data_IF_487253451176
#
_entry.id   IF_487253451176
#
_cell.length_a   1.000
_cell.length_b   1.000
_cell.length_c   1.000
_cell.angle_alpha   90.00
_cell.angle_beta   90.00
_cell.angle_gamma   90.00
#
_symmetry.space_group_name_H-M   'P 1'
#
loop_
_entity.id
_entity.type
_entity.pdbx_description
1 polymer ?
#
# COMPACT_ATOMS: atom_id res chain seq x y z
N UNK A 1 -14.92 2.48 8.52
CA UNK A 1 -13.82 3.54 8.60
C UNK A 1 -12.65 2.76 7.56
N UNK A 2 -12.07 3.38 6.68
CA UNK A 2 -11.04 2.69 6.09
C UNK A 2 -9.80 2.81 6.19
N UNK A 3 -8.95 1.45 5.99
CA UNK A 3 -7.60 1.32 5.98
C UNK A 3 -6.92 1.11 5.35
N UNK A 4 -5.84 2.22 4.79
CA UNK A 4 -5.14 2.08 3.41
C UNK A 4 -3.72 1.90 4.05
N UNK A 5 -3.03 1.15 3.42
CA UNK A 5 -1.57 0.55 3.51
C UNK A 5 -0.49 0.77 2.46
N UNK A 6 0.20 1.78 2.47
CA UNK A 6 1.12 2.25 1.64
C UNK A 6 2.65 1.61 1.78
N UNK A 7 3.19 1.44 0.77
CA UNK A 7 4.86 0.84 0.68
C UNK A 7 5.55 2.19 0.61
N UNK A 8 5.89 2.44 1.73
CA UNK A 8 7.03 3.20 1.98
C UNK A 8 8.82 2.59 2.13
N UNK A 9 9.27 3.60 1.84
CA UNK A 9 10.69 3.75 1.95
C UNK A 9 11.36 3.65 3.12
N UNK A 10 11.15 4.33 3.57
CA UNK A 10 11.74 4.84 4.68
C UNK A 10 10.28 5.20 6.11
N UNK A 11 10.78 5.28 7.46
CA UNK A 11 10.10 5.03 8.67
C UNK A 11 9.22 6.53 9.48
N UNK A 12 9.35 7.55 8.17
CA UNK A 12 8.77 8.99 8.24
C UNK A 12 7.32 9.35 8.05
N UNK A 13 6.59 8.35 8.04
CA UNK A 13 5.33 8.08 7.60
C UNK A 13 4.65 8.86 6.93
N UNK A 14 3.94 10.00 6.63
CA UNK A 14 3.24 10.56 6.12
C UNK A 14 3.97 11.44 5.75
N UNK A 15 5.24 12.02 5.30
CA UNK A 15 6.26 12.64 5.08
C UNK A 15 7.69 11.58 4.54
N UNK A 16 7.35 10.84 4.48
CA UNK A 16 8.55 9.82 3.75
C UNK A 16 8.09 9.65 2.65
N UNK A 17 8.77 8.99 1.75
CA UNK A 17 8.95 8.21 0.47
C UNK A 17 8.06 6.95 0.30
N UNK A 18 7.64 6.95 -1.29
CA UNK A 18 6.63 6.00 -1.67
C UNK A 18 7.66 5.11 -1.55
N UNK A 19 8.04 3.74 -1.69
CA UNK A 19 8.47 2.63 -1.72
C UNK A 19 8.56 2.43 -3.49
N UNK A 20 9.86 1.84 -4.41
CA UNK A 20 10.12 1.78 -5.69
C UNK A 20 9.31 -0.07 -5.67
N UNK A 21 9.47 -0.99 -4.87
CA UNK A 21 8.82 -2.11 -5.13
C UNK A 21 7.97 -2.23 -4.20
N UNK A 22 6.86 -2.62 -3.96
CA UNK A 22 5.73 -3.33 -3.50
C UNK A 22 6.37 -4.74 -2.47
N UNK A 23 6.80 -5.38 -2.70
CA UNK A 23 7.50 -6.74 -2.28
C UNK A 23 8.55 -6.53 -1.16
N UNK A 24 9.11 -5.40 -1.77
CA UNK A 24 10.42 -5.41 -1.08
C UNK A 24 11.21 -4.07 -0.17
N UNK A 25 9.63 -3.29 0.25
CA UNK A 25 9.97 -1.85 1.13
C UNK A 25 10.07 -2.33 2.65
N UNK A 26 10.50 -1.08 2.56
CA UNK A 26 11.07 -1.28 4.27
C UNK A 26 9.87 -1.66 4.88
N UNK A 27 9.19 -0.80 4.92
CA UNK A 27 7.84 -0.02 5.90
C UNK A 27 6.92 0.00 5.45
N UNK A 28 5.60 -0.18 5.94
CA UNK A 28 4.54 -0.16 5.50
C UNK A 28 3.91 1.08 6.41
N UNK A 29 3.28 2.26 5.72
CA UNK A 29 2.37 3.12 6.84
C UNK A 29 0.81 2.84 6.63
N UNK A 30 0.22 2.49 8.00
CA UNK A 30 -0.86 2.42 8.04
C UNK A 30 -2.09 3.17 8.72
N UNK A 31 -3.03 3.95 7.31
CA UNK A 31 -3.54 5.28 7.69
C UNK A 31 -5.12 4.59 7.86
N UNK A 32 -5.68 5.36 8.85
CA UNK A 32 -7.28 5.15 9.06
C UNK A 32 -8.06 5.84 8.54
N UNK A 33 -9.05 6.10 7.84
CA UNK A 33 -9.63 7.29 7.40
C UNK A 33 -10.83 7.27 7.45
N UNK A 34 -11.80 8.34 7.90
CA UNK A 34 -13.18 8.11 8.37
C UNK A 34 -14.01 8.46 6.65
N UNK A 35 -15.41 8.31 7.16
CA UNK A 35 -16.11 8.41 5.98
C UNK A 35 -15.97 10.15 5.13
N UNK A 36 -15.71 10.88 5.55
CA UNK A 36 -15.57 12.60 4.88
C UNK A 36 -13.27 12.17 4.43
N UNK A 37 -13.14 11.17 4.76
CA UNK A 37 -11.56 11.05 3.84
C UNK A 37 -10.87 11.94 4.88
N UNK A 38 -11.29 11.69 5.96
CA UNK A 38 -9.96 12.82 7.05
C UNK A 38 -9.18 11.87 7.49
N UNK A 39 -7.92 11.99 7.62
CA UNK A 39 -7.04 10.64 8.64
C UNK A 39 -7.39 11.06 10.08
N UNK A 40 -7.41 9.35 10.49
CA UNK A 40 -7.89 9.19 11.66
C UNK A 40 -6.87 8.86 12.67
N UNK A 41 -6.08 7.98 12.16
CA UNK A 41 -4.54 7.09 12.71
C UNK A 41 -3.61 6.85 11.82
N UNK A 42 -2.42 7.19 12.09
CA UNK A 42 -1.39 6.53 11.38
C UNK A 42 -0.10 5.83 11.97
N UNK A 43 -0.16 4.90 11.72
CA UNK A 43 1.34 4.26 11.93
C UNK A 43 1.78 3.41 11.18
N UNK A 44 3.01 3.42 11.52
CA UNK A 44 4.35 2.27 10.37
C UNK A 44 4.62 1.33 10.98
N UNK A 45 4.86 0.46 9.97
CA UNK A 45 4.90 -0.92 10.76
C UNK A 45 6.17 -1.29 9.53
N UNK A 46 7.01 -2.33 10.31
CA UNK A 46 8.07 -2.67 9.67
C UNK A 46 7.30 -3.75 8.75
N UNK A 47 8.11 -3.98 7.16
CA UNK A 47 7.95 -5.27 6.85
C UNK A 47 9.34 -6.29 7.15
N UNK A 48 8.46 -7.51 7.56
CA UNK A 48 9.08 -8.76 7.86
C UNK A 48 9.65 -9.55 6.41
N UNK A 49 9.24 -9.11 5.54
CA UNK A 49 9.41 -9.69 4.37
C UNK A 49 10.10 -9.32 3.25
N UNK A 50 10.86 -8.14 3.42
CA UNK A 50 11.53 -7.29 2.63
C UNK A 50 12.51 -7.41 2.18
N UNK A 51 13.37 -9.04 3.08
CA UNK A 51 14.44 -9.09 2.07
C UNK A 51 14.33 -10.26 1.68
N UNK A 52 13.11 -11.27 2.20
CA UNK A 52 13.01 -12.56 1.81
C UNK A 52 11.59 -13.19 2.09
N UNK A 53 10.95 -13.54 0.98
CA UNK A 53 9.58 -13.93 1.32
C UNK A 53 9.01 -15.05 0.15
N UNK A 54 7.87 -15.81 0.49
CA UNK A 54 7.80 -16.78 -0.15
C UNK A 54 6.41 -16.44 -0.82
N UNK A 55 5.18 -17.23 -1.91
CA UNK A 55 4.61 -16.99 -2.47
C UNK A 55 3.03 -16.68 -1.53
N UNK A 56 2.67 -14.82 -1.36
CA UNK A 56 1.70 -14.63 -0.45
C UNK A 56 2.16 -14.18 0.59
N UNK A 57 3.38 -14.39 1.32
CA UNK A 57 3.45 -13.78 2.48
C UNK A 57 3.42 -12.15 2.15
N UNK A 58 3.56 -11.71 1.43
CA UNK A 58 3.63 -10.11 2.02
C UNK A 58 2.39 -10.13 1.84
N UNK A 59 1.22 -10.31 0.53
CA UNK A 59 -0.17 -10.02 0.73
C UNK A 59 -0.68 -10.34 2.15
N UNK A 60 -0.48 -11.48 2.70
CA UNK A 60 -0.92 -11.91 3.57
C UNK A 60 -0.75 -11.21 5.23
N UNK A 61 1.04 -10.64 5.11
CA UNK A 61 1.03 -9.95 6.14
C UNK A 61 0.33 -8.12 5.89
N UNK A 62 0.38 -7.52 5.13
CA UNK A 62 -0.57 -6.35 4.73
C UNK A 62 -2.32 -6.90 4.94
N UNK A 63 -2.63 -7.98 4.78
CA UNK A 63 -4.47 -8.08 5.04
C UNK A 63 -4.14 -8.27 6.56
N UNK A 64 -2.59 -8.76 7.16
CA UNK A 64 -2.98 -8.64 8.29
C UNK A 64 -3.35 -7.51 9.11
N UNK A 65 -2.87 -6.43 8.84
CA UNK A 65 -3.01 -4.96 9.02
C UNK A 65 -4.18 -4.58 9.30
N UNK A 66 -5.36 -5.27 8.85
CA UNK A 66 -6.60 -4.59 8.22
C UNK A 66 -6.39 -3.71 7.16
N UNK A 67 -5.83 -4.35 6.24
CA UNK A 67 -5.84 -3.30 5.42
C UNK A 67 -7.41 -3.58 4.34
N UNK A 68 -7.78 -2.77 3.89
CA UNK A 68 -9.15 -2.55 2.42
C UNK A 68 -8.68 -1.79 1.82
N UNK A 69 -7.35 -1.50 1.28
CA UNK A 69 -6.24 -0.99 0.31
C UNK A 69 -4.98 -1.16 0.85
N UNK A 70 -4.90 -1.10 -0.58
CA UNK A 70 -2.71 -1.33 -0.65
C UNK A 70 -2.57 -0.69 -1.85
N UNK A 71 -1.73 0.29 -1.64
CA UNK A 71 -1.51 1.67 -2.70
C UNK A 71 0.22 1.47 -2.78
N UNK A 72 0.60 1.33 -3.74
CA UNK A 72 2.32 1.35 -4.19
C UNK A 72 2.52 1.63 -5.56
N UNK A 73 3.72 1.68 -6.14
CA UNK A 73 4.29 2.06 -7.36
C UNK A 73 3.46 1.41 -8.36
N UNK A 74 3.61 -0.45 -8.10
CA UNK A 74 3.47 -0.86 -8.96
C UNK A 74 3.11 -2.32 -8.26
N UNK A 75 2.58 -2.94 -9.10
CA UNK A 75 2.61 -4.74 -8.14
C UNK A 75 2.54 -5.55 -9.27
N UNK A 76 3.36 -6.89 -9.08
CA UNK A 76 3.54 -8.05 -10.11
C UNK A 76 1.96 -8.63 -10.57
N UNK A 77 1.82 -9.54 -11.13
CA UNK A 77 0.49 -9.67 -11.23
C UNK A 77 0.03 -10.88 -10.12
N UNK A 78 1.35 -11.78 -10.14
CA UNK A 78 0.82 -12.68 -8.48
C UNK A 78 0.56 -11.84 -6.81
N UNK A 79 1.14 -10.67 -6.89
CA UNK A 79 0.17 -9.74 -5.61
C UNK A 79 -0.79 -9.55 -5.89
N UNK A 80 -0.92 -9.14 -7.46
CA UNK A 80 -2.29 -8.52 -7.67
C UNK A 80 -3.32 -9.65 -7.30
N UNK A 81 -3.07 -10.63 -7.90
CA UNK A 81 -4.39 -11.64 -7.37
C UNK A 81 -4.08 -12.84 -5.99
N UNK A 82 -3.22 -12.04 -5.32
CA UNK A 82 -3.44 -12.76 -4.07
C UNK A 82 -4.08 -11.97 -3.19
N UNK A 83 -4.33 -10.38 -3.37
CA UNK A 83 -4.77 -9.15 -2.68
C UNK A 83 -6.21 -9.96 -3.42
N UNK A 84 -6.77 -9.53 -4.22
CA UNK A 84 -7.89 -9.90 -5.05
C UNK A 84 -8.73 -11.37 -4.49
N UNK A 85 -8.24 -11.91 -3.83
CA UNK A 85 -8.63 -13.59 -3.27
C UNK A 85 -8.94 -12.90 -1.51
N UNK A 86 -8.15 -11.94 -1.16
CA UNK A 86 -8.14 -11.27 0.15
C UNK A 86 -8.72 -10.59 0.44
N UNK A 87 -9.89 -9.92 -0.55
CA UNK A 87 -10.75 -8.76 -0.76
C UNK A 87 -9.76 -7.53 -0.35
N UNK A 88 -8.62 -6.95 -1.00
CA UNK A 88 -7.52 -6.05 -0.60
C UNK A 88 -7.97 -5.45 -1.78
N UNK A 89 -8.39 -3.94 -2.02
CA UNK A 89 -8.14 -3.11 -3.39
C UNK A 89 -6.79 -2.90 -3.58
N UNK A 90 -6.29 -2.42 -4.89
CA UNK A 90 -4.93 -2.71 -5.35
C UNK A 90 -5.02 -1.18 -5.78
N UNK A 91 -4.70 -0.38 -5.49
CA UNK A 91 -4.40 0.94 -6.38
C UNK A 91 -3.01 1.45 -6.26
N UNK A 92 -2.74 1.53 -7.54
CA UNK A 92 -1.17 1.43 -8.35
C UNK A 92 -0.75 3.01 -9.30
N UNK A 93 0.36 3.39 -9.71
CA UNK A 93 1.12 4.28 -10.38
C UNK A 93 0.96 5.79 -9.10
N UNK A 94 1.33 5.17 -7.71
CA UNK A 94 2.03 6.24 -6.98
C UNK A 94 3.24 6.17 -6.93
N UNK A 95 3.89 6.99 -6.97
CA UNK A 95 5.25 7.86 -6.61
C UNK A 95 5.08 8.98 -5.75
N UNK A 96 6.54 9.31 -5.02
CA UNK A 96 6.91 10.47 -4.40
C UNK A 96 6.87 10.73 -3.00
N UNK A 97 6.46 11.33 -2.11
CA UNK A 97 5.97 11.27 -0.77
C UNK A 97 4.47 10.60 -0.85
N UNK A 98 4.79 9.95 0.78
CA UNK A 98 3.73 9.36 1.05
C UNK A 98 2.19 9.80 1.20
N UNK A 99 2.35 10.88 1.65
CA UNK A 99 0.85 11.51 2.31
C UNK A 99 0.09 12.27 0.80
N UNK A 100 1.48 12.98 -0.37
CA UNK A 100 0.75 13.27 -1.38
C UNK A 100 0.19 12.28 -2.00
N UNK A 101 0.79 10.75 -2.11
CA UNK A 101 -0.29 9.42 -2.29
C UNK A 101 -1.36 9.55 -1.70
N UNK A 102 -1.84 9.31 -0.53
CA UNK A 102 -2.38 9.05 -0.03
C UNK A 102 -3.62 10.05 -0.31
N UNK A 103 -3.43 11.62 -0.37
CA UNK A 103 -4.35 12.21 -0.70
C UNK A 103 -5.01 11.85 -2.15
N UNK A 104 -3.69 11.83 -3.22
CA UNK A 104 -4.55 11.53 -4.62
C UNK A 104 -4.98 10.20 -4.71
N UNK A 105 -5.17 8.95 -3.72
CA UNK A 105 -6.11 8.22 -4.09
C UNK A 105 -7.06 8.46 -3.31
N UNK A 106 -7.36 9.56 -2.28
CA UNK A 106 -8.67 9.74 -1.49
C UNK A 106 -9.74 10.79 -2.79
N UNK A 107 -8.31 11.38 -3.36
CA UNK A 107 -9.40 12.42 -4.72
C UNK A 107 -9.73 11.93 -5.55
N UNK A 108 -9.65 10.27 -5.56
CA UNK A 108 -9.36 9.61 -6.68
C UNK A 108 -8.93 9.19 -8.05
N UNK A 109 -7.61 10.28 -8.08
CA UNK A 109 -6.38 10.28 -9.42
C UNK A 109 -6.01 9.08 -9.15
N UNK A 110 -5.97 7.97 -8.21
CA UNK A 110 -5.17 7.23 -8.65
C UNK A 110 -6.39 5.99 -8.15
N UNK A 111 -6.43 4.88 -9.06
CA UNK A 111 -7.24 3.73 -8.45
C UNK A 111 -7.04 2.52 -9.19
N UNK A 112 -7.44 1.24 -8.98
CA UNK A 112 -7.47 0.37 -9.56
C UNK A 112 -5.94 -0.27 -9.91
N UNK A 113 -6.16 -1.26 -10.06
CA UNK A 113 -4.58 -2.21 -10.59
C UNK A 113 -3.91 -2.13 -11.41
N UNK A 114 -2.80 -1.46 -11.98
CA UNK A 114 -2.19 -1.69 -12.93
C UNK A 114 -0.86 -2.68 -13.02
N UNK A 115 -0.66 -3.65 -13.97
CA UNK A 115 0.40 -4.74 -13.62
C UNK A 115 1.90 -3.48 -13.68
N UNK A 116 2.80 -4.84 -13.43
CA UNK A 116 4.05 -3.42 -13.19
C UNK A 116 4.54 -3.51 -14.66
N UNK A 117 3.83 -3.78 -15.73
CA UNK A 117 4.76 -3.41 -17.64
C UNK A 117 3.76 -2.48 -17.58
N UNK A 118 2.68 -1.91 -16.95
CA UNK A 118 1.61 -1.09 -17.34
C UNK A 118 1.18 -0.63 -17.98
N UNK A 119 0.36 -2.34 -18.59
CA UNK A 119 -0.33 -2.49 -19.72
C UNK A 119 -1.73 -1.65 -19.06
#
# INVERSE_FOLDING_TARGET
MKTIVLAANDDLGLDGEMAQHFGRCPYYVVVRVNGDHQVEQTRIEANPHARQHGPGEVPKFVHSLGADVIVAPGMGQKAIAWFDRLGVEVATGSRGQVGATLQAYLDGAISGATGCKGE
#
